data_IF_062080696358
#
_entry.id   IF_062080696358
#
_cell.length_a   1.000
_cell.length_b   1.000
_cell.length_c   1.000
_cell.angle_alpha   90.00
_cell.angle_beta   90.00
_cell.angle_gamma   90.00
#
_symmetry.space_group_name_H-M   'P 1'
#
loop_
_entity.id
_entity.type
_entity.pdbx_description
1 polymer ?
#
# COMPACT_ATOMS: atom_id res chain seq x y z
N UNK A 1 31.72 8.81 -42.50
CA UNK A 1 30.81 8.84 -43.55
C UNK A 1 30.86 10.45 -43.20
N UNK A 2 30.38 11.08 -44.29
CA UNK A 2 30.03 12.13 -44.59
C UNK A 2 29.00 13.13 -44.15
N UNK A 3 28.60 14.29 -43.82
CA UNK A 3 27.29 14.30 -42.84
C UNK A 3 26.70 14.33 -42.10
N UNK A 4 27.38 12.85 -41.36
CA UNK A 4 27.22 12.69 -39.97
C UNK A 4 26.54 13.27 -38.74
N UNK A 5 25.48 13.27 -38.44
CA UNK A 5 25.07 14.55 -37.27
C UNK A 5 23.93 13.90 -36.39
N UNK A 6 23.87 14.81 -35.16
CA UNK A 6 23.15 13.81 -33.77
C UNK A 6 23.89 12.41 -33.62
N UNK A 7 25.20 12.26 -33.36
CA UNK A 7 25.34 11.28 -33.08
C UNK A 7 25.34 11.25 -31.53
N UNK A 8 24.91 9.98 -30.72
CA UNK A 8 24.93 9.84 -29.26
C UNK A 8 26.02 8.84 -28.67
N UNK A 9 26.66 8.34 -29.61
CA UNK A 9 27.78 6.87 -29.76
C UNK A 9 28.08 5.79 -30.61
N UNK A 10 29.63 5.57 -30.19
CA UNK A 10 30.18 5.27 -31.58
C UNK A 10 30.74 3.63 -30.92
N UNK A 11 31.05 2.42 -32.15
CA UNK A 11 32.22 1.58 -31.64
C UNK A 11 32.15 1.18 -32.75
N UNK A 12 33.56 0.60 -32.56
CA UNK A 12 34.62 0.21 -33.53
C UNK A 12 34.91 -0.81 -33.31
N UNK A 13 34.81 -2.21 -34.42
CA UNK A 13 35.13 -3.81 -34.84
C UNK A 13 36.46 -3.86 -35.41
N UNK A 14 36.52 -4.76 -35.81
CA UNK A 14 37.72 -5.20 -36.82
C UNK A 14 37.61 -4.59 -38.01
N UNK A 15 38.37 -3.74 -38.64
CA UNK A 15 38.05 -3.17 -40.27
C UNK A 15 36.67 -2.44 -40.15
N UNK A 16 35.66 -2.09 -39.36
CA UNK A 16 34.63 -1.92 -39.34
C UNK A 16 34.22 -0.69 -38.07
N UNK A 17 32.90 0.22 -38.16
CA UNK A 17 32.73 1.53 -37.09
C UNK A 17 31.03 1.16 -37.47
N UNK A 18 30.26 1.92 -36.59
CA UNK A 18 29.19 1.90 -36.46
C UNK A 18 29.02 3.42 -35.56
N UNK A 19 28.09 4.06 -35.75
CA UNK A 19 27.41 5.19 -34.98
C UNK A 19 25.48 4.57 -35.10
N UNK A 20 25.13 5.51 -33.48
CA UNK A 20 24.47 5.10 -33.38
C UNK A 20 23.82 6.55 -33.06
N UNK A 21 22.76 7.19 -33.97
CA UNK A 21 22.19 8.52 -33.45
C UNK A 21 21.34 8.58 -32.59
N UNK A 22 20.77 9.83 -32.23
CA UNK A 22 19.88 9.97 -31.20
C UNK A 22 18.36 10.13 -31.51
N UNK A 23 18.32 9.67 -32.83
CA UNK A 23 17.12 9.06 -33.32
C UNK A 23 17.03 7.39 -33.54
N UNK A 24 18.02 7.06 -32.61
CA UNK A 24 17.53 5.16 -32.36
C UNK A 24 18.45 4.55 -34.04
N UNK A 25 18.95 5.64 -34.93
CA UNK A 25 19.65 5.06 -36.30
C UNK A 25 20.99 4.30 -35.69
N UNK A 26 21.26 3.21 -37.00
CA UNK A 26 22.76 2.81 -36.45
C UNK A 26 22.74 3.23 -38.10
N UNK A 27 24.00 3.85 -38.26
CA UNK A 27 25.20 3.98 -39.35
C UNK A 27 26.58 3.65 -39.45
N UNK A 28 26.63 2.50 -40.13
CA UNK A 28 27.98 1.72 -40.36
C UNK A 28 28.80 1.84 -41.25
N UNK A 29 29.75 1.72 -41.14
CA UNK A 29 30.90 2.05 -42.32
C UNK A 29 31.75 0.86 -42.06
N UNK A 30 32.71 0.41 -43.17
CA UNK A 30 33.82 -0.20 -42.97
C UNK A 30 33.88 -1.35 -43.80
N UNK A 31 34.64 -2.52 -43.31
CA UNK A 31 34.69 -3.56 -43.87
C UNK A 31 33.46 -4.57 -43.89
N UNK A 32 32.65 -5.38 -44.89
CA UNK A 32 31.57 -6.15 -45.00
C UNK A 32 31.70 -7.70 -45.11
N UNK A 33 32.99 -7.72 -45.21
CA UNK A 33 33.03 -9.20 -45.86
C UNK A 33 32.45 -10.51 -45.04
N UNK A 34 31.93 -9.89 -43.75
CA UNK A 34 31.37 -11.13 -42.95
C UNK A 34 30.17 -10.46 -42.92
N UNK A 35 29.38 -9.57 -43.31
CA UNK A 35 28.09 -9.23 -43.35
C UNK A 35 27.90 -8.10 -41.68
N UNK A 36 28.88 -7.79 -41.17
CA UNK A 36 28.84 -7.44 -39.39
C UNK A 36 28.32 -5.43 -39.87
N UNK A 37 28.33 -4.94 -41.14
CA UNK A 37 27.53 -3.74 -41.25
C UNK A 37 26.04 -3.10 -42.25
N UNK A 38 25.78 -5.13 -42.25
CA UNK A 38 24.33 -5.42 -42.61
C UNK A 38 23.32 -5.02 -41.54
N UNK A 39 22.35 -3.67 -41.71
CA UNK A 39 21.79 -3.45 -39.97
C UNK A 39 20.15 -4.18 -40.80
N UNK A 40 19.33 -4.71 -39.83
CA UNK A 40 18.44 -5.58 -39.90
C UNK A 40 17.50 -4.97 -39.95
N UNK A 41 16.14 -5.02 -40.99
CA UNK A 41 15.16 -3.91 -40.80
C UNK A 41 14.57 -3.97 -39.29
N UNK A 42 14.41 -4.95 -38.42
CA UNK A 42 14.11 -5.08 -37.62
C UNK A 42 15.00 -3.64 -36.38
N UNK A 43 15.94 -3.42 -36.55
CA UNK A 43 16.73 -2.83 -35.51
C UNK A 43 16.37 -1.27 -35.49
N UNK A 44 15.46 -1.27 -35.06
CA UNK A 44 14.27 -0.03 -34.94
C UNK A 44 14.57 0.35 -33.37
N UNK A 45 14.40 1.58 -33.28
CA UNK A 45 14.66 1.82 -31.61
C UNK A 45 16.03 1.50 -30.54
N UNK A 46 16.62 1.97 -31.54
CA UNK A 46 17.91 1.07 -30.82
C UNK A 46 18.72 1.76 -29.68
N UNK A 47 18.83 2.00 -28.82
CA UNK A 47 19.08 2.89 -27.15
C UNK A 47 20.88 2.39 -27.06
N UNK A 48 21.27 1.87 -27.44
CA UNK A 48 23.14 1.17 -27.19
C UNK A 48 23.47 0.40 -28.43
N UNK A 49 24.82 0.46 -28.51
CA UNK A 49 25.76 -0.47 -29.73
C UNK A 49 26.49 -1.05 -29.40
N UNK A 50 27.40 -2.15 -29.74
CA UNK A 50 28.69 -2.87 -29.27
C UNK A 50 29.17 -3.42 -30.83
N UNK A 51 30.19 -2.97 -30.80
CA UNK A 51 31.04 -3.84 -32.08
C UNK A 51 32.03 -4.72 -31.36
N UNK A 52 31.88 -6.22 -32.13
CA UNK A 52 32.86 -7.13 -32.21
C UNK A 52 34.09 -7.41 -33.02
N UNK A 53 35.09 -8.29 -33.03
CA UNK A 53 35.46 -8.66 -34.61
C UNK A 53 35.12 -8.11 -35.92
N UNK A 54 33.83 -9.02 -35.60
CA UNK A 54 33.79 -9.44 -37.18
C UNK A 54 31.85 -9.71 -37.02
N UNK A 55 31.41 -8.88 -35.49
CA UNK A 55 30.04 -9.04 -35.08
C UNK A 55 29.77 -7.75 -34.79
N UNK A 56 28.42 -7.44 -34.89
CA UNK A 56 27.50 -5.86 -34.25
C UNK A 56 26.92 -6.48 -33.38
N UNK A 57 26.21 -5.92 -32.18
CA UNK A 57 25.21 -5.97 -31.23
C UNK A 57 24.49 -4.55 -31.09
N UNK A 58 22.99 -4.41 -31.18
CA UNK A 58 22.30 -3.49 -30.89
C UNK A 58 21.22 -4.10 -29.75
N UNK A 59 21.10 -2.97 -28.94
CA UNK A 59 20.45 -3.26 -27.56
C UNK A 59 18.72 -2.13 -28.26
N UNK A 60 17.73 -2.69 -28.55
CA UNK A 60 16.81 -2.02 -28.37
C UNK A 60 15.98 -1.68 -27.57
N UNK A 61 15.12 -0.54 -27.25
CA UNK A 61 14.86 -0.14 -26.24
C UNK A 61 13.13 -1.28 -25.93
N UNK A 62 12.37 -1.75 -27.14
CA UNK A 62 11.99 -2.98 -26.87
C UNK A 62 11.87 -4.13 -26.30
N UNK A 63 13.49 -4.39 -26.53
CA UNK A 63 14.08 -5.58 -25.35
C UNK A 63 14.16 -5.52 -24.19
N UNK A 64 13.70 -4.13 -23.67
CA UNK A 64 13.57 -4.14 -21.86
C UNK A 64 12.36 -3.89 -21.81
N UNK A 65 11.79 -4.84 -20.97
CA UNK A 65 10.58 -4.90 -20.91
C UNK A 65 9.97 -3.62 -20.07
N UNK A 66 8.52 -3.10 -20.26
CA UNK A 66 8.15 -2.17 -19.65
C UNK A 66 7.66 -2.00 -18.19
N UNK A 67 8.09 -3.40 -17.96
CA UNK A 67 8.09 -3.21 -16.60
C UNK A 67 9.39 -3.14 -14.91
N UNK A 68 10.59 -3.30 -16.30
CA UNK A 68 11.46 -2.56 -15.86
C UNK A 68 11.71 -0.93 -15.24
N UNK A 69 11.87 -0.98 -14.04
CA UNK A 69 12.16 -0.12 -13.06
C UNK A 69 13.14 0.61 -13.44
N UNK A 70 13.25 2.02 -14.09
CA UNK A 70 14.46 2.89 -14.39
C UNK A 70 14.60 3.74 -13.40
N UNK A 71 16.33 3.51 -13.12
CA UNK A 71 16.82 4.53 -12.04
C UNK A 71 16.76 5.72 -12.23
N UNK A 72 17.16 6.24 -13.80
CA UNK A 72 17.14 7.72 -13.70
C UNK A 72 16.06 8.48 -14.64
N UNK A 73 14.33 7.81 -14.03
CA UNK A 73 13.28 8.54 -14.30
C UNK A 73 12.37 8.09 -13.37
N UNK A 74 10.95 8.94 -13.13
CA UNK A 74 9.69 8.03 -12.93
C UNK A 74 9.21 7.14 -13.75
N UNK A 75 9.24 6.18 -12.95
CA UNK A 75 8.30 5.07 -13.35
C UNK A 75 6.82 4.88 -13.32
N UNK A 76 6.04 4.66 -14.13
CA UNK A 76 4.34 4.55 -14.09
C UNK A 76 4.43 3.17 -14.51
N UNK A 77 3.42 1.95 -13.71
CA UNK A 77 3.30 0.32 -13.84
C UNK A 77 1.75 1.24 -14.05
N UNK A 78 1.32 0.00 -15.38
CA UNK A 78 0.31 0.22 -15.77
C UNK A 78 -0.69 -1.34 -15.13
N UNK A 79 0.30 -2.38 -14.52
CA UNK A 79 -0.07 -3.56 -13.93
C UNK A 79 -0.24 -3.63 -12.37
N UNK A 80 -0.11 -4.46 -12.06
CA UNK A 80 -0.14 -4.87 -10.45
C UNK A 80 1.64 -4.88 -10.60
N UNK A 81 2.16 -4.13 -8.86
CA UNK A 81 3.61 -4.33 -8.36
C UNK A 81 3.15 -5.11 -7.49
N UNK A 82 4.78 -6.71 -7.43
CA UNK A 82 4.74 -7.39 -6.40
C UNK A 82 5.90 -6.88 -6.22
N UNK A 83 6.40 -7.16 -4.59
CA UNK A 83 7.79 -6.87 -4.10
C UNK A 83 7.72 -8.40 -3.76
N UNK A 84 9.07 -9.02 -3.90
CA UNK A 84 9.24 -10.15 -3.02
C UNK A 84 8.12 -11.26 -3.44
N UNK A 85 6.62 -11.24 -4.03
CA UNK A 85 5.72 -12.09 -4.86
C UNK A 85 5.07 -11.77 -5.70
N UNK A 86 3.97 -12.64 -6.00
CA UNK A 86 3.57 -12.43 -7.72
C UNK A 86 2.35 -11.62 -6.81
N UNK A 87 1.67 -10.66 -7.44
CA UNK A 87 0.66 -9.38 -7.34
C UNK A 87 -0.47 -10.51 -7.40
N UNK A 88 -1.30 -10.48 -6.50
CA UNK A 88 -2.43 -10.78 -7.19
C UNK A 88 -3.63 -9.82 -6.93
N UNK A 89 -4.02 -9.25 -5.75
CA UNK A 89 -5.58 -8.60 -5.48
C UNK A 89 -4.90 -6.84 -5.07
N UNK A 90 -3.97 -6.72 -4.69
CA UNK A 90 -3.97 -5.00 -4.68
C UNK A 90 -3.00 -4.98 -6.10
N UNK A 91 -2.87 -2.85 -6.14
CA UNK A 91 -2.14 -2.51 -7.27
C UNK A 91 -0.59 -2.69 -7.01
N UNK A 92 -0.02 -2.62 -5.74
CA UNK A 92 1.04 -2.70 -4.95
C UNK A 92 0.80 -3.94 -3.85
N UNK A 93 2.32 -4.94 -3.59
CA UNK A 93 1.91 -6.16 -2.72
C UNK A 93 3.46 -6.17 -2.69
N UNK A 94 3.41 -6.58 -1.12
CA UNK A 94 4.80 -6.39 -0.66
C UNK A 94 4.85 -7.73 0.70
N UNK A 95 5.58 -8.94 -0.26
CA UNK A 95 5.81 -9.62 0.92
C UNK A 95 6.79 -9.30 1.68
N UNK A 96 6.33 -9.10 3.04
CA UNK A 96 7.20 -8.46 4.01
C UNK A 96 6.81 -7.11 4.55
N UNK A 97 7.92 -6.19 5.24
CA UNK A 97 7.81 -4.82 5.63
C UNK A 97 7.79 -4.08 4.37
N UNK A 98 7.34 -3.24 4.46
CA UNK A 98 7.58 -1.90 3.88
C UNK A 98 7.35 -0.75 4.38
N UNK A 99 8.40 0.51 4.35
CA UNK A 99 8.56 1.69 4.72
C UNK A 99 8.80 2.99 4.09
N UNK A 100 8.55 3.98 4.80
CA UNK A 100 8.86 5.37 4.16
C UNK A 100 9.69 6.42 5.36
N UNK A 101 10.47 7.28 5.02
CA UNK A 101 11.45 8.16 5.47
C UNK A 101 10.61 8.93 6.15
N UNK A 102 9.33 9.53 5.94
CA UNK A 102 8.34 10.29 6.38
C UNK A 102 7.48 9.76 7.40
N UNK A 103 7.20 10.57 8.84
CA UNK A 103 6.10 10.08 9.37
C UNK A 103 4.60 10.13 9.00
N UNK A 104 3.68 9.83 9.30
CA UNK A 104 2.29 9.93 8.79
C UNK A 104 1.96 8.57 7.74
N UNK A 105 1.02 7.95 7.72
CA UNK A 105 0.36 7.18 6.61
C UNK A 105 0.12 7.87 5.85
N UNK A 106 -0.34 6.88 4.39
CA UNK A 106 -0.23 6.78 2.93
C UNK A 106 -1.70 8.11 3.28
N UNK A 107 -1.09 9.20 2.09
CA UNK A 107 -2.17 9.62 1.93
C UNK A 107 -3.36 9.64 0.77
N UNK A 108 -4.46 9.67 1.03
CA UNK A 108 -5.80 9.21 0.32
C UNK A 108 -6.98 10.27 0.08
N UNK A 109 -7.04 10.42 -1.02
CA UNK A 109 -8.16 11.67 -1.57
C UNK A 109 -9.30 11.58 -0.88
N UNK A 110 -9.60 12.82 0.32
CA UNK A 110 -10.50 12.67 0.87
C UNK A 110 -11.63 14.62 0.50
N UNK A 111 -11.62 14.61 -0.35
CA UNK A 111 -12.02 16.13 -0.97
C UNK A 111 -14.11 15.56 -0.97
N UNK A 112 -14.72 16.89 0.20
CA UNK A 112 -15.86 16.68 -0.02
C UNK A 112 -16.69 16.64 -1.53
N UNK A 113 -16.35 17.15 -2.26
CA UNK A 113 -16.42 17.51 -3.59
C UNK A 113 -16.22 16.13 -4.72
N UNK A 114 -15.55 15.48 -4.31
CA UNK A 114 -15.36 13.73 -4.74
C UNK A 114 -16.29 12.81 -3.85
N UNK A 115 -17.13 12.99 -2.83
CA UNK A 115 -17.96 12.13 -1.68
C UNK A 115 -19.39 12.53 -2.04
N UNK A 116 -20.11 11.30 -2.00
CA UNK A 116 -21.45 11.29 -2.10
C UNK A 116 -21.84 10.79 -0.54
N UNK A 117 -23.23 10.86 -0.27
CA UNK A 117 -23.96 10.21 0.69
C UNK A 117 -23.22 10.32 2.10
N UNK A 118 -22.62 11.38 2.61
CA UNK A 118 -21.94 11.34 3.43
C UNK A 118 -22.75 11.82 4.85
N UNK A 119 -22.65 10.58 5.75
CA UNK A 119 -23.59 10.64 6.79
C UNK A 119 -22.17 10.72 8.13
N UNK A 120 -22.54 11.12 9.33
CA UNK A 120 -21.65 10.61 10.64
C UNK A 120 -21.83 9.44 10.81
N UNK A 121 -20.97 8.50 11.49
CA UNK A 121 -20.61 7.33 11.92
C UNK A 121 -21.70 7.64 13.46
N UNK A 122 -22.73 6.26 13.66
CA UNK A 122 -23.25 6.63 15.20
C UNK A 122 -22.94 4.79 15.15
N UNK A 123 -23.11 4.64 16.56
CA UNK A 123 -22.82 3.53 17.34
C UNK A 123 -21.58 2.97 16.91
N UNK A 124 -20.79 3.96 17.60
CA UNK A 124 -19.21 3.57 17.16
C UNK A 124 -18.48 2.77 18.53
N UNK A 125 -19.43 2.67 19.18
CA UNK A 125 -19.14 1.72 20.96
C UNK A 125 -19.79 0.38 20.20
N UNK A 126 -20.80 0.44 20.09
CA UNK A 126 -21.62 -0.56 20.41
C UNK A 126 -20.92 -1.84 19.17
N UNK A 127 -20.42 -1.46 17.67
CA UNK A 127 -19.86 -1.94 16.92
C UNK A 127 -18.51 -2.00 17.16
N UNK A 128 -17.72 -1.60 18.06
CA UNK A 128 -16.74 -1.88 17.92
C UNK A 128 -16.40 -3.11 19.37
N UNK A 129 -17.64 -3.20 19.91
CA UNK A 129 -17.38 -4.40 20.73
C UNK A 129 -17.40 -5.35 20.57
N UNK A 130 -18.13 -5.20 19.10
CA UNK A 130 -18.27 -6.30 18.37
C UNK A 130 -17.04 -7.36 17.92
N UNK A 131 -15.58 -6.90 17.79
CA UNK A 131 -14.87 -7.17 17.12
C UNK A 131 -13.59 -7.45 18.53
N UNK A 132 -13.16 -8.62 18.30
CA UNK A 132 -12.43 -9.34 19.12
C UNK A 132 -10.50 -8.91 19.01
N UNK A 133 -10.26 -8.10 18.91
CA UNK A 133 -8.32 -8.29 19.39
C UNK A 133 -8.21 -9.05 19.64
N UNK A 134 -6.81 -9.85 19.13
CA UNK A 134 -5.78 -10.47 19.62
C UNK A 134 -4.72 -10.56 19.13
N UNK A 135 -3.72 -11.26 20.60
CA UNK A 135 -2.22 -11.89 20.15
C UNK A 135 -2.28 -13.01 20.09
N UNK A 136 -1.36 -13.13 18.81
CA UNK A 136 -1.50 -14.39 18.26
C UNK A 136 0.15 -15.01 18.21
N UNK A 137 0.47 -16.07 17.59
CA UNK A 137 1.24 -16.51 16.77
C UNK A 137 1.36 -17.19 15.56
N UNK A 138 1.93 -17.16 14.29
CA UNK A 138 2.04 -17.75 13.21
C UNK A 138 1.78 -19.13 13.49
N UNK A 139 1.62 -20.03 13.04
CA UNK A 139 1.34 -21.37 12.75
C UNK A 139 2.86 -21.83 12.28
N UNK A 140 4.03 -22.88 12.65
CA UNK A 140 5.01 -23.81 12.40
C UNK A 140 4.77 -23.76 10.55
N UNK A 141 4.14 -24.20 10.00
CA UNK A 141 3.58 -24.52 8.74
C UNK A 141 3.26 -22.87 7.67
N UNK A 142 3.33 -21.89 8.38
CA UNK A 142 3.22 -20.72 7.88
C UNK A 142 4.56 -20.01 8.09
N UNK A 143 5.10 -20.16 8.92
CA UNK A 143 6.66 -19.88 9.50
C UNK A 143 7.55 -20.31 8.70
N UNK A 144 7.32 -21.44 7.85
CA UNK A 144 8.22 -22.35 7.55
C UNK A 144 8.18 -22.03 5.56
N UNK A 145 6.92 -21.62 5.20
CA UNK A 145 6.71 -21.10 4.14
C UNK A 145 7.12 -19.67 3.98
N UNK A 146 7.31 -18.66 5.09
CA UNK A 146 7.62 -17.56 4.87
C UNK A 146 8.73 -17.48 5.99
N UNK A 147 10.15 -17.67 5.35
CA UNK A 147 11.12 -17.51 5.98
C UNK A 147 11.73 -16.57 6.49
N UNK A 148 10.89 -15.08 6.01
CA UNK A 148 11.31 -13.40 6.05
C UNK A 148 10.21 -13.24 7.55
N UNK A 149 9.55 -14.15 8.14
CA UNK A 149 8.53 -13.81 8.75
C UNK A 149 9.52 -14.28 10.33
N UNK A 150 9.62 -13.22 11.19
CA UNK A 150 10.05 -13.81 12.91
C UNK A 150 9.41 -14.57 13.87
N UNK A 151 9.50 -15.54 14.29
CA UNK A 151 8.63 -16.52 15.26
C UNK A 151 8.52 -15.52 16.70
N UNK A 152 7.29 -14.76 16.34
CA UNK A 152 6.76 -13.99 17.98
C UNK A 152 5.48 -13.92 17.88
N UNK A 153 5.16 -13.07 18.83
CA UNK A 153 3.67 -12.49 19.34
C UNK A 153 3.35 -11.23 17.96
N UNK A 154 1.89 -11.09 17.67
CA UNK A 154 1.38 -10.36 16.97
C UNK A 154 -0.14 -10.01 17.06
N UNK A 155 -0.13 -8.66 16.59
CA UNK A 155 -1.39 -8.01 17.41
C UNK A 155 -2.09 -7.83 15.87
N UNK A 156 -3.34 -8.51 15.74
CA UNK A 156 -4.59 -8.02 14.60
C UNK A 156 -5.81 -8.71 15.24
N UNK A 157 -6.38 -8.84 14.11
CA UNK A 157 -7.90 -9.85 14.09
C UNK A 157 -8.05 -11.21 13.52
N UNK A 158 -9.03 -11.22 13.57
CA UNK A 158 -9.56 -13.00 12.86
C UNK A 158 -10.29 -12.27 11.76
N UNK A 159 -9.67 -12.78 10.54
CA UNK A 159 -10.14 -12.10 9.32
C UNK A 159 -11.77 -12.15 9.17
N UNK A 160 -12.09 -14.11 9.38
CA UNK A 160 -13.17 -14.53 9.80
C UNK A 160 -14.15 -13.86 10.15
N UNK A 161 -13.91 -13.88 11.57
CA UNK A 161 -14.85 -12.80 12.59
C UNK A 161 -14.75 -11.26 12.68
N UNK A 162 -13.85 -10.59 11.99
CA UNK A 162 -13.55 -9.06 11.53
C UNK A 162 -14.63 -8.90 10.21
N UNK A 163 -14.76 -10.12 9.29
CA UNK A 163 -15.96 -9.52 8.39
C UNK A 163 -17.12 -9.41 8.70
N UNK A 164 -17.87 -10.41 9.96
CA UNK A 164 -18.98 -9.89 10.37
C UNK A 164 -19.28 -8.81 10.31
N UNK A 165 -18.39 -7.58 10.83
CA UNK A 165 -18.62 -6.68 11.67
C UNK A 165 -18.33 -5.79 10.18
N UNK A 166 -16.95 -5.91 9.30
CA UNK A 166 -16.98 -5.29 8.21
C UNK A 166 -16.72 -5.95 7.20
N UNK A 167 -17.28 -6.51 6.28
CA UNK A 167 -17.08 -7.20 5.12
C UNK A 167 -16.42 -6.43 3.90
N UNK A 168 -16.74 -5.74 3.89
CA UNK A 168 -15.67 -4.64 2.84
C UNK A 168 -14.35 -4.53 2.57
N UNK A 169 -13.97 -4.99 4.15
CA UNK A 169 -12.61 -4.72 4.58
C UNK A 169 -11.76 -6.39 4.79
N UNK A 170 -12.48 -7.49 4.30
CA UNK A 170 -11.62 -8.50 4.12
C UNK A 170 -11.60 -9.26 2.72
N UNK A 171 -10.66 -9.77 2.45
CA UNK A 171 -10.19 -9.92 1.06
C UNK A 171 -9.54 -11.46 1.00
N UNK A 172 -9.66 -11.91 -0.38
CA UNK A 172 -8.32 -12.84 -0.54
C UNK A 172 -7.10 -12.55 -0.42
N UNK A 173 -6.05 -12.58 0.08
CA UNK A 173 -4.81 -12.70 -0.06
C UNK A 173 -3.88 -13.03 -1.37
N UNK A 174 -4.93 -13.89 -1.96
CA UNK A 174 -4.04 -14.35 -3.20
C UNK A 174 -3.24 -15.77 -3.05
N UNK A 175 -3.05 -15.76 -1.70
CA UNK A 175 -2.46 -17.07 -1.05
C UNK A 175 -3.41 -18.26 -0.51
N UNK A 176 -2.73 -19.37 -0.92
CA UNK A 176 -4.30 -20.64 -0.09
C UNK A 176 -3.33 -21.11 0.98
N UNK A 177 -3.78 -21.83 1.36
CA UNK A 177 -3.76 -23.29 2.29
C UNK A 177 -3.09 -24.52 1.62
N UNK A 178 -2.71 -25.41 2.05
CA UNK A 178 -2.32 -26.67 1.62
C UNK A 178 -3.47 -27.37 1.15
N UNK A 179 -4.54 -27.13 1.72
CA UNK A 179 -6.29 -27.75 1.36
C UNK A 179 -6.48 -26.91 0.23
N UNK A 180 -6.00 -26.15 -0.62
CA UNK A 180 -6.49 -24.93 -1.27
C UNK A 180 -7.52 -24.00 -1.22
N UNK A 181 -7.77 -23.81 0.15
CA UNK A 181 -8.36 -22.48 0.53
C UNK A 181 -8.06 -21.33 0.77
N UNK A 182 -8.26 -20.74 0.22
CA UNK A 182 -7.69 -19.16 0.42
C UNK A 182 -7.42 -18.34 2.04
N UNK A 183 -6.11 -17.93 1.91
CA UNK A 183 -5.90 -17.40 2.70
C UNK A 183 -6.77 -15.82 3.08
N UNK A 184 -7.27 -15.36 3.72
CA UNK A 184 -7.33 -14.06 3.74
C UNK A 184 -6.73 -13.14 4.31
N UNK A 185 -7.16 -11.63 4.06
CA UNK A 185 -6.28 -10.35 4.59
C UNK A 185 -7.35 -9.66 5.08
N UNK A 186 -7.26 -8.70 5.75
CA UNK A 186 -7.92 -7.34 6.54
C UNK A 186 -7.46 -6.24 6.10
N UNK A 187 -8.24 -5.18 5.90
CA UNK A 187 -7.67 -3.56 6.25
C UNK A 187 -8.32 -3.13 7.53
N UNK A 188 -7.37 -3.10 8.54
CA UNK A 188 -8.20 -2.68 10.02
C UNK A 188 -8.13 -1.20 10.00
N UNK A 189 -7.89 -0.40 8.92
CA UNK A 189 -8.22 1.18 8.96
C UNK A 189 -9.45 1.44 9.45
N UNK A 190 -10.64 0.55 9.22
CA UNK A 190 -11.82 0.59 9.74
C UNK A 190 -11.97 0.98 11.61
N UNK A 191 -11.01 0.23 12.26
CA UNK A 191 -10.76 0.31 13.30
C UNK A 191 -10.27 2.09 14.09
N UNK A 192 -9.33 2.48 13.58
CA UNK A 192 -9.01 3.52 13.28
C UNK A 192 -10.08 5.06 13.66
N UNK A 193 -10.91 4.82 12.27
CA UNK A 193 -12.12 5.95 12.21
C UNK A 193 -13.02 5.25 13.26
N UNK A 194 -13.83 4.74 13.78
CA UNK A 194 -14.46 3.78 14.57
C UNK A 194 -14.25 4.23 16.28
N UNK A 195 -12.65 3.87 16.47
CA UNK A 195 -12.14 4.39 17.84
C UNK A 195 -12.23 5.79 17.88
N UNK A 196 -11.82 6.89 16.77
CA UNK A 196 -11.98 8.49 17.05
C UNK A 196 -13.71 8.58 17.39
N UNK A 197 -14.55 7.70 16.55
CA UNK A 197 -15.91 8.28 16.45
C UNK A 197 -16.70 8.06 18.05
N UNK A 198 -15.99 6.88 18.26
CA UNK A 198 -16.13 6.22 20.03
C UNK A 198 -15.69 7.02 21.26
N UNK A 199 -14.63 7.67 20.66
CA UNK A 199 -14.56 8.52 21.75
C UNK A 199 -15.32 9.95 21.90
N UNK A 200 -15.58 10.41 20.56
CA UNK A 200 -16.61 11.11 20.84
C UNK A 200 -17.65 11.14 20.90
N UNK A 201 -18.63 9.72 21.18
CA UNK A 201 -19.57 9.14 21.86
C UNK A 201 -19.44 9.14 23.52
N UNK A 202 -18.41 8.59 24.27
CA UNK A 202 -17.84 8.60 24.98
C UNK A 202 -17.81 9.78 25.85
N UNK A 203 -17.28 10.92 25.27
CA UNK A 203 -17.29 12.35 25.72
C UNK A 203 -19.06 12.74 25.93
N UNK A 204 -19.50 12.73 24.82
CA UNK A 204 -20.92 13.15 25.24
C UNK A 204 -21.54 12.57 25.94
N UNK A 205 -21.33 11.17 26.15
CA UNK A 205 -21.63 10.05 27.32
C UNK A 205 -21.29 10.67 28.77
N UNK A 206 -20.92 11.19 28.97
CA UNK A 206 -19.54 11.35 30.43
C UNK A 206 -20.17 12.74 30.82
N UNK A 207 -20.49 14.12 29.43
CA UNK A 207 -20.78 15.16 29.99
C UNK A 207 -22.24 15.15 30.02
N UNK A 208 -23.21 14.22 29.94
CA UNK A 208 -24.33 13.76 29.83
C UNK A 208 -24.78 13.43 31.68
N UNK A 209 -23.57 12.48 31.57
CA UNK A 209 -23.88 11.74 33.31
C UNK A 209 -23.39 12.65 34.27
N UNK A 210 -22.33 13.82 33.85
CA UNK A 210 -21.91 14.63 34.87
C UNK A 210 -23.44 15.69 34.85
N UNK A 211 -23.87 15.95 34.15
CA UNK A 211 -25.08 16.91 33.90
C UNK A 211 -26.48 16.48 35.14
N UNK A 212 -26.60 14.73 35.16
CA UNK A 212 -27.33 13.88 35.79
C UNK A 212 -27.17 14.44 37.25
N UNK A 213 -25.61 13.65 37.16
CA UNK A 213 -24.66 13.99 38.64
C UNK A 213 -25.20 15.09 39.45
N UNK A 214 -25.10 16.38 38.68
CA UNK A 214 -24.61 17.93 39.42
C UNK A 214 -26.67 17.98 39.59
N UNK A 215 -27.23 17.20 38.72
CA UNK A 215 -28.74 17.51 38.93
C UNK A 215 -29.34 16.60 40.46
N UNK A 216 -28.20 15.87 40.61
CA UNK A 216 -28.65 14.42 41.63
C UNK A 216 -28.19 15.38 43.14
N UNK A 217 -27.08 15.71 43.02
CA UNK A 217 -26.64 16.15 43.94
C UNK A 217 -27.40 17.88 44.58
N UNK A 218 -27.69 18.76 43.70
CA UNK A 218 -28.69 19.54 44.12
C UNK A 218 -30.24 19.01 44.63
N UNK A 219 -30.87 17.75 44.23
CA UNK A 219 -31.75 17.39 44.84
C UNK A 219 -31.41 16.80 46.12
N UNK A 220 -30.60 16.02 46.36
CA UNK A 220 -30.11 15.68 47.76
C UNK A 220 -29.46 16.68 48.61
N UNK A 221 -29.15 18.07 48.20
CA UNK A 221 -28.68 19.35 49.15
C UNK A 221 -30.20 19.60 49.32
N UNK A 222 -31.55 19.69 48.52
CA UNK A 222 -32.58 20.04 48.86
C UNK A 222 -33.12 19.36 49.72
N UNK A 223 -33.20 18.29 49.44
CA UNK A 223 -33.59 17.14 50.71
C UNK A 223 -33.05 17.19 52.19
N UNK A 224 -32.00 17.32 52.04
CA UNK A 224 -30.69 17.21 53.68
C UNK A 224 -31.70 19.00 53.90
N UNK A 225 -31.52 19.95 53.51
CA UNK A 225 -32.20 20.88 53.90
C UNK A 225 -33.60 21.11 54.76
N UNK A 226 -34.33 19.91 53.53
CA UNK A 226 -35.84 19.99 54.23
C UNK A 226 -35.75 19.31 55.21
N UNK A 227 -34.70 18.36 55.59
CA UNK A 227 -34.61 17.40 56.83
C UNK A 227 -34.20 17.87 58.51
N UNK A 228 -33.45 19.04 57.76
CA UNK A 228 -32.91 19.87 58.70
C UNK A 228 -33.82 20.21 59.14
N UNK A 229 -34.56 21.22 58.69
CA UNK A 229 -35.43 22.09 59.14
C UNK A 229 -36.73 21.34 59.74
N UNK A 230 -37.06 20.12 59.20
CA UNK A 230 -38.33 19.46 60.05
C UNK A 230 -37.38 18.97 61.38
N UNK A 231 -36.57 18.62 61.75
CA UNK A 231 -35.67 18.12 62.70
C UNK A 231 -35.64 19.12 63.56
N UNK A 232 -35.46 20.63 63.24
CA UNK A 232 -35.75 21.51 63.90
C UNK A 232 -37.09 21.74 64.56
N UNK A 233 -38.27 21.66 63.63
CA UNK A 233 -39.55 21.69 64.30
C UNK A 233 -40.34 21.03 65.67
N UNK A 234 -39.57 19.46 65.12
CA UNK A 234 -39.36 18.43 65.77
C UNK A 234 -38.97 18.57 67.65
N UNK A 235 -37.70 19.40 67.39
CA UNK A 235 -37.30 19.85 68.81
C UNK A 235 -37.93 20.71 69.34
N UNK A 236 -38.72 21.55 69.37
CA UNK A 236 -40.02 22.37 69.13
C UNK A 236 -41.12 22.13 69.91
#
# INVERSE_FOLDING_TARGET
PDGLSGVSRISAGYGFSMALKSDGTIVPWGDNSNQQTQIPATATQVISIAAGSNHALALRADAIPAQVARLDQDNIFTGKVGIGRTPATNALEVAGNASKSTAGSWLSNSDRRIKAEVESIAGALETLDQVRLVDFRYTEDYLRAHPGLKDKRYLNVIAQEFGNVFPDHVQDSGETLPDGRPILQVDTYPLTIYSAAAVQELRRENEALKRKLAGQDERLRKQDERLRKLEELMRK
#
